data_IF_044740369551
#
_entry.id   IF_044740369551
#
_cell.length_a   1.000
_cell.length_b   1.000
_cell.length_c   1.000
_cell.angle_alpha   90.00
_cell.angle_beta   90.00
_cell.angle_gamma   90.00
#
_symmetry.space_group_name_H-M   'P 1'
#
loop_
_entity.id
_entity.type
_entity.pdbx_description
1 polymer ?
#
# COMPACT_ATOMS: atom_id res chain seq x y z
N UNK A 1 6.18 13.14 -20.26
CA UNK A 1 7.02 11.92 -20.34
C UNK A 1 5.68 11.07 -20.63
N UNK A 2 5.24 9.63 -21.33
CA UNK A 2 4.07 9.36 -20.63
C UNK A 2 3.60 8.54 -19.84
N UNK A 3 2.69 8.64 -18.85
CA UNK A 3 2.85 7.50 -17.49
C UNK A 3 3.37 5.76 -17.61
N UNK A 4 3.21 5.70 -18.97
CA UNK A 4 3.94 4.53 -19.34
C UNK A 4 5.32 4.03 -18.76
N UNK A 5 5.71 4.99 -19.21
CA UNK A 5 7.14 5.20 -19.40
C UNK A 5 7.93 5.00 -17.90
N UNK A 6 6.92 6.03 -16.99
CA UNK A 6 7.01 6.08 -15.94
C UNK A 6 6.82 4.55 -15.06
N UNK A 7 5.78 4.15 -15.24
CA UNK A 7 5.71 2.77 -14.86
C UNK A 7 6.49 1.77 -15.01
N UNK A 8 7.13 1.92 -16.41
CA UNK A 8 8.13 0.92 -16.82
C UNK A 8 9.58 1.43 -16.09
N UNK A 9 9.77 2.20 -15.84
CA UNK A 9 11.24 3.36 -14.61
C UNK A 9 10.57 2.81 -13.42
N UNK A 10 9.66 2.12 -12.51
CA UNK A 10 9.52 2.08 -11.38
C UNK A 10 9.35 0.57 -11.36
N UNK A 11 8.91 -0.19 -12.21
CA UNK A 11 9.11 -1.41 -12.13
C UNK A 11 10.40 -1.82 -12.20
N UNK A 12 11.40 -1.35 -13.23
CA UNK A 12 12.43 -1.65 -13.35
C UNK A 12 13.36 -1.34 -11.82
N UNK A 13 13.40 -0.20 -11.53
CA UNK A 13 13.59 -0.03 -10.16
C UNK A 13 13.31 -0.50 -9.17
N UNK A 14 12.06 -1.12 -8.72
CA UNK A 14 11.73 -2.35 -8.04
C UNK A 14 12.64 -3.61 -8.16
N UNK A 15 12.84 -3.79 -9.33
CA UNK A 15 13.41 -5.26 -9.65
C UNK A 15 15.25 -5.20 -8.98
N UNK A 16 16.05 -3.73 -9.79
CA UNK A 16 17.11 -3.68 -9.51
C UNK A 16 17.56 -3.23 -7.67
N UNK A 17 16.58 -2.44 -7.42
CA UNK A 17 16.35 -3.08 -5.73
C UNK A 17 16.76 -3.65 -4.94
N UNK A 18 15.88 -4.85 -5.63
CA UNK A 18 15.36 -6.25 -4.86
C UNK A 18 14.45 -6.69 -4.27
N UNK A 19 12.79 -5.54 -4.81
CA UNK A 19 11.85 -4.95 -4.02
C UNK A 19 10.86 -6.43 -4.18
N UNK A 20 10.98 -6.93 -5.39
CA UNK A 20 10.34 -8.17 -5.44
C UNK A 20 11.29 -9.09 -4.95
N UNK A 21 12.66 -9.70 -4.51
CA UNK A 21 12.63 -10.92 -3.58
C UNK A 21 12.81 -10.57 -2.48
N UNK A 22 12.36 -9.41 -1.84
CA UNK A 22 11.92 -9.05 -0.57
C UNK A 22 10.29 -9.79 -0.06
N UNK A 23 9.63 -9.28 -0.83
CA UNK A 23 7.71 -9.78 -1.56
C UNK A 23 7.66 -11.24 -1.52
N UNK A 24 8.72 -11.90 -2.24
CA UNK A 24 9.13 -13.50 -2.25
C UNK A 24 9.33 -14.01 -1.19
N UNK A 25 10.17 -13.75 -0.68
CA UNK A 25 10.61 -14.01 1.15
C UNK A 25 9.58 -13.92 2.10
N UNK A 26 8.85 -12.59 2.13
CA UNK A 26 7.33 -12.87 3.07
C UNK A 26 6.55 -13.18 2.73
N UNK A 27 6.33 -13.73 1.56
CA UNK A 27 5.35 -14.39 0.94
C UNK A 27 5.90 -16.18 1.82
N UNK A 28 7.08 -16.63 1.39
CA UNK A 28 7.68 -18.06 1.58
C UNK A 28 7.10 -17.77 3.00
N UNK A 29 7.76 -16.85 3.96
CA UNK A 29 7.48 -16.91 5.05
C UNK A 29 6.22 -17.07 5.60
N UNK A 30 5.35 -16.13 5.37
CA UNK A 30 3.89 -16.37 5.92
C UNK A 30 2.84 -17.43 5.31
N UNK A 31 3.20 -18.22 3.99
CA UNK A 31 2.76 -19.28 3.65
C UNK A 31 3.11 -20.63 4.53
N UNK A 32 4.55 -20.48 5.06
CA UNK A 32 5.12 -21.59 5.74
C UNK A 32 4.71 -21.50 7.07
N UNK A 33 4.49 -19.78 7.96
CA UNK A 33 3.99 -19.52 9.38
C UNK A 33 2.40 -20.70 8.96
N UNK A 34 1.49 -19.87 7.97
CA UNK A 34 0.02 -20.40 7.85
C UNK A 34 0.08 -21.91 8.03
N UNK A 35 0.68 -22.63 7.05
CA UNK A 35 0.79 -23.73 6.91
C UNK A 35 1.09 -24.79 8.46
N UNK A 36 1.66 -24.10 9.13
CA UNK A 36 2.12 -24.54 10.56
C UNK A 36 1.11 -24.11 12.13
N UNK A 37 0.35 -23.10 11.44
CA UNK A 37 -1.03 -22.74 11.96
C UNK A 37 -1.71 -24.09 12.68
N UNK A 38 -2.72 -23.90 12.94
CA UNK A 38 -4.35 -24.66 13.51
C UNK A 38 -5.18 -24.45 12.70
N UNK A 39 -6.22 -25.36 11.84
CA UNK A 39 -7.33 -24.94 11.34
C UNK A 39 -8.34 -24.15 11.78
N UNK A 40 -8.54 -23.66 12.86
CA UNK A 40 -9.36 -23.01 14.06
C UNK A 40 -8.79 -21.39 13.76
N UNK A 41 -7.65 -20.99 12.96
CA UNK A 41 -7.05 -19.64 13.78
C UNK A 41 -6.67 -19.31 11.90
N UNK A 42 -6.52 -20.13 10.93
CA UNK A 42 -5.80 -20.19 10.11
C UNK A 42 -6.15 -19.28 9.14
N UNK A 43 -7.70 -19.13 8.94
CA UNK A 43 -8.33 -18.23 8.32
C UNK A 43 -8.43 -16.73 8.96
N UNK A 44 -8.07 -16.15 9.85
CA UNK A 44 -8.16 -15.00 10.57
C UNK A 44 -6.78 -14.69 10.79
N UNK A 45 -5.51 -15.34 10.65
CA UNK A 45 -4.09 -15.69 11.00
C UNK A 45 -3.67 -15.10 9.36
N UNK A 46 -4.22 -15.49 8.12
CA UNK A 46 -4.10 -15.65 6.63
C UNK A 46 -4.91 -13.73 6.53
N UNK A 47 -5.96 -13.50 7.00
CA UNK A 47 -6.36 -12.01 6.68
C UNK A 47 -5.66 -10.86 7.44
N UNK A 48 -5.48 -11.14 8.44
CA UNK A 48 -4.29 -10.41 9.08
C UNK A 48 -2.61 -10.37 8.46
N UNK A 49 -2.19 -11.12 8.07
CA UNK A 49 -0.71 -11.39 7.68
C UNK A 49 -0.83 -10.63 6.03
N UNK A 50 -2.08 -10.73 5.20
CA UNK A 50 -2.11 -10.19 3.81
C UNK A 50 -2.71 -8.47 4.45
N UNK A 51 -3.43 -8.41 5.06
CA UNK A 51 -3.44 -6.90 5.81
C UNK A 51 -2.32 -5.86 6.01
N UNK A 52 -1.99 -6.85 7.24
CA UNK A 52 -0.61 -5.85 7.33
C UNK A 52 0.73 -5.91 6.91
N UNK A 53 0.96 -7.02 5.41
CA UNK A 53 1.94 -6.89 4.87
C UNK A 53 1.65 -6.61 3.53
N UNK A 54 1.30 -7.40 2.38
CA UNK A 54 0.80 -6.79 1.14
C UNK A 54 0.37 -5.56 0.96
N UNK A 55 -0.87 -5.20 1.67
CA UNK A 55 -1.21 -4.42 1.37
C UNK A 55 -1.06 -3.02 2.40
N UNK A 56 -0.22 -3.23 3.16
CA UNK A 56 0.92 -2.12 4.05
C UNK A 56 1.70 -1.98 3.53
N UNK A 57 2.79 -2.66 3.10
CA UNK A 57 3.84 -2.69 2.77
C UNK A 57 4.18 -1.29 1.68
N UNK A 58 3.20 -1.27 0.89
CA UNK A 58 3.24 0.15 0.18
C UNK A 58 3.67 1.40 0.23
N UNK A 59 2.99 1.71 1.47
CA UNK A 59 3.30 2.51 2.61
C UNK A 59 4.75 2.71 2.61
N UNK A 60 5.68 1.61 3.10
CA UNK A 60 7.20 2.00 3.53
C UNK A 60 7.97 1.91 2.53
N UNK A 61 7.49 1.07 1.03
CA UNK A 61 8.30 0.74 0.34
C UNK A 61 7.62 2.11 -1.08
N UNK A 62 7.12 2.80 -1.26
CA UNK A 62 6.71 4.03 -1.06
C UNK A 62 7.82 4.79 -1.04
N UNK A 63 7.53 5.21 0.41
CA UNK A 63 8.49 5.99 1.32
C UNK A 63 9.97 6.09 0.69
N UNK A 64 10.44 4.81 1.27
CA UNK A 64 11.92 4.58 0.77
C UNK A 64 12.08 4.98 -0.98
N UNK A 65 11.42 4.25 -1.58
CA UNK A 65 11.78 4.98 -3.09
C UNK A 65 11.81 6.46 -3.13
N UNK A 66 10.93 7.04 -2.92
CA UNK A 66 10.57 8.26 -2.79
C UNK A 66 12.18 9.28 -2.19
N UNK A 67 11.99 8.42 -1.17
CA UNK A 67 13.48 9.39 -0.20
C UNK A 67 14.42 8.68 -0.81
N UNK A 68 14.81 7.70 -1.56
CA UNK A 68 15.74 7.60 -2.45
C UNK A 68 16.16 8.18 -3.51
N UNK A 69 15.13 8.62 -4.28
CA UNK A 69 15.21 9.25 -6.07
C UNK A 69 15.20 10.83 -5.33
N UNK A 70 14.92 11.64 -4.12
CA UNK A 70 14.92 12.55 -3.39
C UNK A 70 16.81 12.76 -2.94
N UNK A 71 17.26 11.86 -2.29
CA UNK A 71 18.72 11.45 -2.10
C UNK A 71 19.53 11.60 -3.79
N UNK A 72 19.03 10.86 -4.49
CA UNK A 72 19.86 10.88 -5.83
C UNK A 72 19.31 11.74 -6.30
N UNK A 73 18.88 13.06 -6.36
CA UNK A 73 18.42 14.41 -7.01
C UNK A 73 17.89 13.66 -8.19
N UNK A 74 16.80 12.92 -8.47
CA UNK A 74 16.01 12.24 -9.42
C UNK A 74 14.44 13.24 -9.44
N UNK A 75 14.42 13.39 -8.20
CA UNK A 75 13.37 14.43 -8.15
C UNK A 75 13.30 15.64 -8.68
N UNK A 76 14.17 16.66 -8.34
CA UNK A 76 14.91 17.19 -8.90
C UNK A 76 15.11 17.77 -10.44
N UNK A 77 15.50 16.57 -11.35
CA UNK A 77 15.16 15.98 -12.48
C UNK A 77 13.82 16.12 -13.06
N UNK A 78 13.11 15.22 -12.41
CA UNK A 78 11.89 14.94 -12.72
C UNK A 78 11.21 16.98 -13.23
N UNK A 79 11.30 17.68 -11.87
CA UNK A 79 10.23 18.32 -10.93
C UNK A 79 10.88 19.36 -12.48
N UNK A 80 11.85 19.71 -13.45
CA UNK A 80 12.25 20.55 -14.29
C UNK A 80 11.90 19.90 -15.88
N UNK A 81 11.20 18.41 -15.71
CA UNK A 81 10.77 17.56 -16.65
C UNK A 81 9.20 17.28 -17.32
N UNK A 82 8.72 17.55 -18.04
CA UNK A 82 7.05 17.93 -18.43
C UNK A 82 6.40 16.87 -17.70
N UNK A 83 6.68 16.45 -16.67
CA UNK A 83 5.89 15.58 -15.87
C UNK A 83 5.00 16.12 -15.21
N UNK A 84 3.23 15.49 -14.72
CA UNK A 84 3.00 16.25 -14.04
C UNK A 84 2.57 15.03 -12.43
N UNK A 85 2.72 15.83 -11.76
CA UNK A 85 2.69 15.48 -10.35
C UNK A 85 1.54 14.21 -10.30
N UNK A 86 0.62 13.95 -10.92
CA UNK A 86 -0.56 13.09 -11.33
C UNK A 86 -0.11 11.84 -11.47
N UNK A 87 0.48 12.12 -12.67
CA UNK A 87 1.46 10.74 -13.40
C UNK A 87 2.28 10.33 -12.52
N UNK A 88 3.76 10.98 -12.11
CA UNK A 88 4.38 10.72 -10.63
C UNK A 88 4.01 10.15 -9.87
N UNK A 89 3.03 10.41 -8.86
CA UNK A 89 2.13 9.76 -7.82
C UNK A 89 1.50 8.13 -8.56
N UNK A 90 0.24 8.33 -9.67
CA UNK A 90 -0.11 7.17 -9.85
C UNK A 90 0.78 6.30 -10.78
N UNK A 91 2.16 6.55 -10.98
CA UNK A 91 2.88 5.17 -11.86
C UNK A 91 3.60 4.75 -10.51
N UNK A 92 3.83 5.15 -9.41
CA UNK A 92 4.57 4.51 -8.27
C UNK A 92 3.28 4.17 -7.13
N UNK A 93 2.05 4.27 -7.08
CA UNK A 93 1.20 3.82 -6.76
C UNK A 93 0.57 2.24 -7.26
N UNK A 94 0.98 2.64 -8.72
CA UNK A 94 0.21 1.69 -9.07
C UNK A 94 1.01 0.34 -9.55
N UNK A 95 2.49 0.83 -9.48
CA UNK A 95 3.27 -0.15 -9.79
C UNK A 95 3.37 -1.24 -8.16
N UNK A 96 3.71 -0.57 -7.54
CA UNK A 96 3.72 -1.08 -5.83
C UNK A 96 2.16 -1.86 -5.62
N UNK A 97 1.08 -1.87 -5.99
CA UNK A 97 -0.03 -2.14 -6.03
C UNK A 97 -0.15 -3.44 -6.18
N UNK A 98 0.64 -3.66 -7.61
CA UNK A 98 0.04 -5.06 -8.73
C UNK A 98 1.27 -5.74 -7.59
N UNK A 99 2.21 -5.10 -7.53
CA UNK A 99 3.10 -6.28 -6.78
C UNK A 99 2.35 -6.85 -5.65
N UNK A 100 2.11 -5.65 -4.70
CA UNK A 100 1.43 -6.57 -3.41
C UNK A 100 -0.09 -7.02 -3.53
N UNK A 101 -0.56 -6.75 -4.36
CA UNK A 101 -1.58 -7.52 -5.15
C UNK A 101 -1.23 -9.28 -5.08
N UNK A 102 -0.32 -9.32 -6.12
CA UNK A 102 0.56 -10.41 -6.49
C UNK A 102 0.80 -11.38 -5.17
N UNK A 103 1.75 -10.89 -4.28
CA UNK A 103 2.06 -11.18 -3.09
C UNK A 103 0.84 -11.53 -2.25
N UNK A 104 -0.35 -10.76 -2.14
CA UNK A 104 -1.96 -11.18 -1.37
C UNK A 104 -2.40 -12.48 -1.89
N UNK A 105 -2.66 -12.34 -3.44
CA UNK A 105 -2.59 -13.52 -3.77
C UNK A 105 -1.93 -15.21 -3.72
N UNK A 106 -0.51 -14.70 -3.87
CA UNK A 106 0.26 -15.99 -3.80
C UNK A 106 -0.36 -16.31 -2.24
N UNK A 107 0.12 -15.48 -1.27
CA UNK A 107 -0.55 -16.47 0.39
C UNK A 107 -1.88 -16.81 0.33
N UNK A 108 -2.83 -16.14 -0.14
CA UNK A 108 -4.12 -16.56 -0.32
C UNK A 108 -4.05 -18.04 -1.04
N UNK A 109 -3.89 -17.91 -2.12
CA UNK A 109 -3.85 -19.61 -2.88
C UNK A 109 -2.79 -20.56 -1.95
N UNK A 110 -1.33 -19.86 -1.76
CA UNK A 110 -0.75 -21.26 -1.21
C UNK A 110 -0.74 -21.38 0.46
N UNK A 111 -1.66 -20.75 1.10
CA UNK A 111 -1.99 -20.79 2.45
C UNK A 111 -2.99 -22.06 2.41
N UNK A 112 -3.57 -22.39 1.65
CA UNK A 112 -5.23 -23.10 1.33
C UNK A 112 -6.04 -22.31 2.23
N UNK A 113 -5.93 -20.95 2.82
CA UNK A 113 -7.25 -20.43 3.76
C UNK A 113 -8.53 -20.29 2.98
N UNK A 114 -8.73 -20.64 1.81
CA UNK A 114 -9.69 -20.60 1.04
C UNK A 114 -10.63 -18.90 0.87
N UNK A 115 -9.80 -17.94 0.87
CA UNK A 115 -10.09 -16.97 0.61
C UNK A 115 -11.10 -16.23 -0.80
N UNK A 116 -11.63 -15.60 -0.88
CA UNK A 116 -12.60 -15.05 -2.10
C UNK A 116 -11.21 -14.13 -3.02
N UNK A 117 -10.48 -14.77 -4.40
CA UNK A 117 -9.61 -14.09 -4.90
C UNK A 117 -9.91 -13.21 -5.53
N UNK A 118 -11.29 -12.73 -6.09
CA UNK A 118 -11.32 -11.35 -6.87
C UNK A 118 -11.65 -10.39 -5.47
N UNK A 119 -12.29 -10.47 -4.43
CA UNK A 119 -12.56 -9.50 -3.91
C UNK A 119 -11.02 -9.20 -2.88
N UNK A 120 -10.49 -10.02 -2.96
CA UNK A 120 -9.19 -9.93 -2.17
C UNK A 120 -8.05 -9.40 -3.00
N UNK A 121 -8.13 -9.52 -4.63
CA UNK A 121 -7.13 -9.01 -5.04
C UNK A 121 -7.59 -7.18 -5.46
N UNK A 122 -9.26 -6.89 -5.20
CA UNK A 122 -9.95 -5.76 -4.79
C UNK A 122 -9.59 -5.40 -3.81
N UNK A 123 -9.09 -5.55 -2.75
CA UNK A 123 -9.02 -5.28 -1.31
C UNK A 123 -7.74 -5.28 -1.31
N UNK A 124 -7.02 -6.17 -1.79
CA UNK A 124 -5.39 -5.61 -1.45
C UNK A 124 -5.23 -5.03 -2.35
N UNK A 125 -5.30 -4.63 -3.84
CA UNK A 125 -4.86 -3.78 -4.36
C UNK A 125 -5.56 -2.66 -3.96
N UNK A 126 -6.67 -1.73 -4.16
CA UNK A 126 -7.07 -1.16 -3.11
C UNK A 126 -6.30 -0.18 -1.99
N UNK A 127 -6.46 -1.18 -0.93
CA UNK A 127 -5.61 -1.20 0.13
C UNK A 127 -4.26 -0.77 -0.06
N UNK A 128 -3.35 -1.70 -1.00
CA UNK A 128 -2.16 -1.19 -1.21
C UNK A 128 -2.15 0.52 -1.65
N UNK A 129 -3.19 1.21 -2.85
CA UNK A 129 -3.49 2.05 -3.38
C UNK A 129 -2.78 3.18 -1.80
N UNK A 130 -4.32 2.85 -1.16
CA UNK A 130 -4.59 4.01 0.18
C UNK A 130 -3.19 4.11 0.81
N UNK A 131 -2.39 2.78 1.33
CA UNK A 131 -1.34 3.19 2.03
C UNK A 131 -0.08 3.38 1.48
N UNK A 132 0.40 3.30 -0.05
CA UNK A 132 1.09 4.00 -0.50
C UNK A 132 1.06 5.56 -1.35
N UNK A 133 -0.63 5.47 -0.67
CA UNK A 133 -1.08 7.08 -1.05
C UNK A 133 -0.59 8.12 0.54
N UNK A 134 -0.39 7.85 1.44
CA UNK A 134 -0.44 7.67 2.76
C UNK A 134 0.98 8.16 2.69
N UNK A 135 2.18 7.04 2.65
CA UNK A 135 3.57 7.22 2.46
C UNK A 135 4.00 7.88 1.46
N UNK A 136 3.59 8.46 0.27
CA UNK A 136 3.64 9.54 -0.41
C UNK A 136 3.81 10.97 -0.24
N UNK A 137 2.56 10.96 1.02
CA UNK A 137 2.10 12.23 1.64
C UNK A 137 3.37 12.17 2.78
N UNK A 138 3.78 11.74 4.03
CA UNK A 138 4.78 11.08 4.37
C UNK A 138 6.32 11.80 3.92
N UNK A 139 6.30 10.94 3.05
CA UNK A 139 7.83 11.00 2.45
C UNK A 139 7.81 12.37 2.10
N UNK A 140 7.21 12.96 0.99
CA UNK A 140 6.96 14.26 0.69
C UNK A 140 7.61 15.59 1.62
N UNK A 141 7.48 15.06 3.02
CA UNK A 141 7.61 15.71 4.27
C UNK A 141 8.83 15.47 4.81
N UNK A 142 9.09 14.00 4.87
CA UNK A 142 10.39 13.79 5.85
C UNK A 142 11.44 14.25 4.98
N UNK A 143 12.54 14.52 5.43
CA UNK A 143 14.12 15.03 5.41
C UNK A 143 15.01 13.45 5.15
N UNK A 144 14.69 13.18 6.12
CA UNK A 144 15.33 11.55 6.12
C UNK A 144 14.43 10.07 6.65
N UNK A 145 15.01 9.27 6.37
CA UNK A 145 14.59 7.79 6.10
C UNK A 145 13.82 7.73 7.83
N UNK A 146 15.11 8.08 8.49
CA UNK A 146 14.33 7.82 10.19
C UNK A 146 13.07 8.68 10.45
N UNK A 147 13.13 9.98 9.81
CA UNK A 147 12.20 11.04 10.19
C UNK A 147 10.72 10.59 9.54
N UNK A 148 11.17 9.71 8.06
CA UNK A 148 10.06 9.18 7.65
C UNK A 148 9.52 7.98 8.50
N UNK A 149 10.08 7.05 8.80
CA UNK A 149 9.40 6.20 9.72
C UNK A 149 9.15 6.11 10.96
N UNK A 150 9.45 7.04 11.24
CA UNK A 150 8.91 7.63 12.60
C UNK A 150 6.95 8.43 12.41
N UNK A 151 7.10 9.11 11.40
CA UNK A 151 6.06 9.67 10.93
C UNK A 151 5.30 8.51 10.17
N UNK A 152 5.19 7.54 10.30
CA UNK A 152 4.07 6.27 9.69
C UNK A 152 3.82 5.58 11.09
N UNK A 153 4.15 5.82 11.82
CA UNK A 153 4.15 4.70 12.59
C UNK A 153 2.52 5.38 13.42
N UNK A 154 2.02 6.48 13.92
CA UNK A 154 0.89 7.32 14.28
C UNK A 154 0.04 7.03 12.89
N UNK A 155 0.40 6.84 11.55
CA UNK A 155 -0.62 6.62 10.68
C UNK A 155 -1.34 5.15 10.35
N UNK A 156 -0.37 4.47 10.28
CA UNK A 156 -0.21 2.67 10.71
C UNK A 156 -0.84 2.65 11.95
N UNK A 157 -0.74 2.88 13.07
CA UNK A 157 -1.83 2.99 13.96
C UNK A 157 -2.69 3.11 13.87
N UNK A 158 -3.65 3.96 13.23
CA UNK A 158 -4.80 4.84 13.10
C UNK A 158 -5.80 4.00 11.65
N UNK A 159 -4.77 3.23 11.07
CA UNK A 159 -5.37 2.84 9.96
C UNK A 159 -5.20 1.22 10.19
N UNK A 160 -4.37 0.58 10.96
CA UNK A 160 -4.11 -1.03 11.19
C UNK A 160 -4.90 -1.74 11.95
N UNK A 161 -4.63 -0.34 13.65
CA UNK A 161 -5.17 -0.75 14.95
C UNK A 161 -6.69 -1.16 15.06
N UNK A 162 -7.49 -0.27 14.78
CA UNK A 162 -9.04 -0.54 14.46
C UNK A 162 -9.56 -1.07 13.30
N UNK A 163 -8.95 -1.71 12.64
CA UNK A 163 -9.20 -2.66 11.79
C UNK A 163 -8.84 -4.30 12.29
N UNK A 164 -7.95 -4.22 12.68
CA UNK A 164 -7.72 -5.57 13.54
C UNK A 164 -7.99 -5.92 14.50
N UNK A 165 -8.68 -4.75 15.72
CA UNK A 165 -10.04 -4.66 16.71
C UNK A 165 -10.91 -5.15 15.97
N UNK A 166 -11.64 -4.43 15.02
CA UNK A 166 -12.83 -4.82 14.47
C UNK A 166 -12.93 -6.69 14.73
N UNK A 167 -11.49 -7.05 14.17
CA UNK A 167 -11.83 -8.66 13.78
C UNK A 167 -12.47 -9.64 14.88
N UNK A 168 -11.84 -8.71 16.02
CA UNK A 168 -12.41 -9.72 17.06
C UNK A 168 -13.53 -8.79 18.57
N UNK A 169 -14.08 -7.56 17.89
CA UNK A 169 -14.90 -7.16 18.57
C UNK A 169 -16.14 -7.20 18.27
N UNK A 170 -16.66 -8.39 17.97
CA UNK A 170 -17.68 -8.61 17.10
C UNK A 170 -18.59 -7.89 15.67
N UNK A 171 -17.40 -7.13 15.11
CA UNK A 171 -17.82 -6.60 13.91
C UNK A 171 -18.61 -5.72 13.09
N UNK A 172 -18.72 -5.04 14.27
CA UNK A 172 -20.13 -3.95 13.98
C UNK A 172 -20.04 -3.00 12.97
N UNK A 173 -21.44 -3.23 12.32
CA UNK A 173 -21.14 -2.63 10.93
C UNK A 173 -21.31 -1.07 10.75
N UNK A 174 -21.18 -0.53 11.49
CA UNK A 174 -20.59 1.26 11.57
C UNK A 174 -19.30 1.74 11.17
N UNK A 175 -18.15 0.02 11.51
CA UNK A 175 -16.99 0.34 10.94
C UNK A 175 -16.36 0.11 9.72
N UNK A 176 -17.80 -0.38 8.93
CA UNK A 176 -17.06 -0.10 7.93
C UNK A 176 -16.81 0.98 7.00
N UNK A 177 -16.93 1.92 7.97
CA UNK A 177 -16.98 3.51 7.70
C UNK A 177 -15.14 3.81 7.18
N UNK A 178 -14.45 2.59 7.89
CA UNK A 178 -13.14 2.80 8.39
C UNK A 178 -12.04 2.23 6.96
N UNK A 179 -11.47 2.54 6.74
CA UNK A 179 -10.77 1.60 5.45
C UNK A 179 -10.16 0.83 5.51
N UNK A 180 -9.31 0.62 6.53
CA UNK A 180 -9.08 -0.75 7.19
C UNK A 180 -9.79 -1.14 7.20
N UNK A 181 -11.04 -1.66 7.57
CA UNK A 181 -12.41 -2.64 8.03
C UNK A 181 -12.17 -3.18 6.65
N UNK A 182 -12.63 -1.79 5.17
CA UNK A 182 -12.87 -2.38 4.35
C UNK A 182 -12.21 -3.24 3.29
N UNK A 183 -10.58 -2.77 3.78
CA UNK A 183 -9.70 -3.71 3.30
C UNK A 183 -10.42 -5.13 4.22
N UNK A 184 -10.14 -5.26 5.01
CA UNK A 184 -10.22 -6.54 5.63
C UNK A 184 -11.82 -6.83 5.02
N UNK A 185 -12.89 -6.67 5.39
CA UNK A 185 -13.89 -7.34 4.59
C UNK A 185 -13.72 -7.52 3.04
N UNK A 186 -13.03 -7.26 2.37
CA UNK A 186 -12.71 -7.76 0.78
C UNK A 186 -12.01 -8.47 1.03
N UNK A 187 -10.98 -8.52 1.66
CA UNK A 187 -9.58 -9.44 1.56
C UNK A 187 -10.77 -11.35 2.07
N UNK A 188 -12.42 -10.92 2.39
CA UNK A 188 -12.49 -12.22 3.18
C UNK A 188 -13.07 -12.13 4.87
N UNK A 189 -13.08 -11.22 5.19
CA UNK A 189 -13.64 -11.16 6.37
C UNK A 189 -15.86 -11.37 6.20
N UNK A 190 -15.85 -10.84 7.16
CA UNK A 190 -17.40 -10.85 7.44
C UNK A 190 -18.14 -9.65 7.14
N UNK A 191 -19.09 -9.57 6.40
CA UNK A 191 -19.83 -8.15 6.20
C UNK A 191 -19.55 -8.15 4.80
N UNK A 192 -20.79 -6.76 3.91
CA UNK A 192 -20.66 -6.75 2.61
C UNK A 192 -19.71 -6.50 1.68
N UNK A 193 -19.16 -7.25 0.92
CA UNK A 193 -18.23 -6.60 0.22
C UNK A 193 -18.49 -5.01 -0.70
N UNK A 194 -19.73 -4.68 -1.26
CA UNK A 194 -19.69 -3.56 -1.98
C UNK A 194 -19.66 -2.35 -1.22
N UNK A 195 -20.27 -1.84 -0.14
CA UNK A 195 -20.02 -0.99 0.34
C UNK A 195 -19.05 -0.68 0.96
N UNK A 196 -18.26 -1.66 1.49
CA UNK A 196 -16.26 -1.47 1.51
C UNK A 196 -15.71 -1.34 0.62
N UNK A 197 -16.03 -1.60 -1.01
CA UNK A 197 -15.65 -1.58 -2.11
C UNK A 197 -15.62 -0.14 -2.28
N UNK A 198 -16.93 0.42 -2.35
CA UNK A 198 -17.09 2.02 -2.58
C UNK A 198 -16.25 2.70 -1.63
N UNK A 199 -16.78 2.30 -0.31
CA UNK A 199 -16.12 3.27 0.60
C UNK A 199 -14.36 3.37 0.89
N UNK A 200 -13.86 2.14 0.29
CA UNK A 200 -12.42 1.96 0.26
C UNK A 200 -12.16 2.76 -1.08
N UNK A 201 -12.82 2.76 -2.28
CA UNK A 201 -12.63 3.88 -3.56
C UNK A 201 -12.38 5.32 -2.86
N UNK A 202 -13.62 5.43 -2.43
CA UNK A 202 -13.70 6.72 -1.99
C UNK A 202 -12.33 7.47 -0.92
N UNK A 203 -11.81 6.73 0.26
CA UNK A 203 -10.45 6.87 0.99
C UNK A 203 -9.60 6.94 -0.08
N UNK A 204 -9.26 5.82 -1.07
CA UNK A 204 -8.30 5.93 -2.21
C UNK A 204 -8.24 7.12 -2.81
N UNK A 205 -9.43 7.60 -3.86
CA UNK A 205 -9.55 8.79 -4.37
C UNK A 205 -8.93 10.16 -3.56
N UNK A 206 -9.17 10.31 -2.00
CA UNK A 206 -9.57 11.16 -1.44
C UNK A 206 -7.69 11.45 -1.10
N UNK A 207 -7.26 9.95 -0.65
CA UNK A 207 -5.89 10.32 -0.66
C UNK A 207 -4.83 10.36 -1.45
N UNK A 208 -5.09 10.10 -2.47
CA UNK A 208 -4.21 9.94 -3.56
C UNK A 208 -4.65 11.31 -3.96
N UNK A 209 -5.54 12.42 -3.98
CA UNK A 209 -5.37 13.82 -4.57
C UNK A 209 -4.50 14.68 -3.09
N UNK A 210 -4.67 13.94 -1.97
CA UNK A 210 -3.58 14.76 -1.13
C UNK A 210 -2.22 14.33 -1.49
N UNK A 211 -2.20 13.32 -1.70
CA UNK A 211 -0.61 12.75 -2.41
C UNK A 211 -0.33 13.00 -3.32
N UNK A 212 -0.53 13.49 -4.50
CA UNK A 212 -0.26 14.74 -5.61
C UNK A 212 -0.22 16.03 -5.06
N UNK A 213 -1.25 16.10 -4.34
CA UNK A 213 -0.77 17.79 -3.57
C UNK A 213 0.43 17.73 -3.23
N UNK A 214 0.81 17.08 -2.04
CA UNK A 214 2.22 16.62 -1.40
C UNK A 214 3.36 16.67 -2.57
N UNK A 215 3.49 15.91 -3.48
CA UNK A 215 4.29 15.49 -4.53
C UNK A 215 4.39 16.73 -5.30
N UNK A 216 3.37 17.37 -5.55
CA UNK A 216 3.69 18.50 -6.21
C UNK A 216 4.49 20.07 -5.35
N UNK A 217 3.96 19.71 -4.19
CA UNK A 217 4.68 20.97 -3.31
C UNK A 217 5.99 20.40 -3.50
N UNK A 218 6.40 19.04 -3.31
CA UNK A 218 7.97 18.41 -3.29
C UNK A 218 8.73 18.93 -4.18
N UNK A 219 7.72 18.80 -5.39
CA UNK A 219 8.74 19.04 -6.82
C UNK A 219 8.88 20.59 -7.05
N UNK A 220 7.84 21.64 -6.42
CA UNK A 220 8.16 23.59 -5.91
C UNK A 220 9.52 23.33 -5.50
N UNK A 221 9.75 22.98 -4.91
CA UNK A 221 10.95 23.00 -3.43
C UNK A 221 12.34 21.91 -3.97
N UNK A 222 12.02 21.37 -4.94
CA UNK A 222 13.33 20.54 -5.71
C UNK A 222 13.57 21.31 -6.73
N UNK A 223 12.17 22.21 -7.51
CA UNK A 223 12.90 22.51 -9.19
C UNK A 223 13.15 23.69 -8.55
N UNK A 224 13.47 24.67 -8.00
CA UNK A 224 14.41 25.83 -7.64
C UNK A 224 13.06 26.95 -7.47
N UNK A 225 11.93 26.51 -7.51
CA UNK A 225 10.80 27.36 -7.23
C UNK A 225 11.18 28.41 -6.06
N UNK A 226 11.31 29.66 -6.08
CA UNK A 226 11.42 30.76 -5.30
C UNK A 226 10.34 30.86 -4.88
#
# INVERSE_FOLDING_TARGET
>A
MTLSALLKGDFRFQWKYGFYGLYLIFCALYVGVLLALPASIHKTAALLMIFSDPAAMGLYFLGAMVLFEQSQRVVSSLAVAPVAASEYVASKLLSLSCVSTGAGLAIALFSGAGLPVLSLAAGVFLGSLLFSAVGMILAARAATLNRFVLMTIPAEILIIAPAAAWLFAGQPDIMILHPGVCVLVLCGGAGNAWPALFVLLAWTGFFFRLAVKAAGRMFLKMGGGV
#
